data_IF_920265841456
#
_entry.id   IF_920265841456
#
_cell.length_a   1.000
_cell.length_b   1.000
_cell.length_c   1.000
_cell.angle_alpha   90.00
_cell.angle_beta   90.00
_cell.angle_gamma   90.00
#
_symmetry.space_group_name_H-M   'P 1'
#
loop_
_entity.id
_entity.type
_entity.pdbx_description
1 polymer ?
#
# COMPACT_ATOMS: atom_id res chain seq x y z
N UNK A 1 -14.13 -2.88 1.80
CA UNK A 1 -14.83 -2.02 0.85
C UNK A 1 -13.86 -1.51 -0.11
N UNK A 2 -14.42 -1.18 -1.02
CA UNK A 2 -13.54 -0.42 -2.37
C UNK A 2 -13.44 0.80 -2.12
N UNK A 3 -12.56 1.14 -2.65
CA UNK A 3 -12.55 2.80 -2.88
C UNK A 3 -12.02 3.00 -4.73
N UNK A 4 -13.15 3.67 -5.38
CA UNK A 4 -12.53 3.87 -6.69
C UNK A 4 -11.76 5.56 -6.73
N UNK A 5 -10.45 5.18 -7.53
CA UNK A 5 -9.42 6.42 -7.64
C UNK A 5 -9.59 7.06 -8.98
N UNK A 6 -9.32 8.01 -8.86
CA UNK A 6 -8.59 8.77 -10.00
C UNK A 6 -7.61 7.97 -10.75
N UNK A 7 -7.87 8.28 -12.28
CA UNK A 7 -7.19 7.31 -13.34
C UNK A 7 -5.58 7.72 -13.37
N UNK A 8 -5.92 9.01 -12.96
CA UNK A 8 -4.61 9.91 -13.13
C UNK A 8 -3.72 9.76 -11.18
N UNK A 9 -2.85 8.78 -11.44
CA UNK A 9 -2.30 8.90 -9.42
C UNK A 9 -1.42 10.20 -9.21
N UNK A 10 -1.40 11.23 -10.49
CA UNK A 10 -0.70 12.38 -9.63
C UNK A 10 -2.12 13.25 -8.81
N UNK A 11 -3.58 13.08 -9.72
CA UNK A 11 -4.08 14.08 -8.63
C UNK A 11 -5.07 13.12 -7.36
N UNK A 12 -4.44 13.26 -6.83
CA UNK A 12 -4.63 12.91 -5.19
C UNK A 12 -5.54 14.55 -3.99
N UNK A 13 -6.47 13.92 -3.44
CA UNK A 13 -6.83 14.82 -2.50
C UNK A 13 -6.08 14.94 -2.02
N UNK A 14 -5.78 16.62 -1.30
CA UNK A 14 -4.48 17.14 -0.53
C UNK A 14 -4.38 16.28 0.82
N UNK A 15 -5.37 15.42 1.22
CA UNK A 15 -5.10 14.75 2.43
C UNK A 15 -5.11 13.45 2.56
N UNK A 16 -5.20 12.77 1.26
CA UNK A 16 -5.28 11.36 1.03
C UNK A 16 -6.27 10.39 0.83
N UNK A 17 -5.96 9.28 0.71
CA UNK A 17 -7.25 8.14 0.86
C UNK A 17 -6.68 7.57 2.21
N UNK A 18 -8.21 7.24 2.93
CA UNK A 18 -8.32 6.32 3.67
C UNK A 18 -8.96 4.90 3.47
N UNK A 19 -8.21 3.89 3.71
CA UNK A 19 -8.22 2.79 3.65
C UNK A 19 -8.22 1.78 4.78
N UNK A 20 -9.52 1.58 4.84
CA UNK A 20 -9.82 0.50 6.42
C UNK A 20 -10.33 -0.38 6.40
N UNK A 21 -10.07 -1.38 7.48
CA UNK A 21 -10.99 -2.24 7.71
C UNK A 21 -11.93 -2.19 8.63
N UNK A 22 -13.00 -3.49 8.24
CA UNK A 22 -14.18 -3.12 10.11
C UNK A 22 -13.23 -3.53 10.84
N UNK A 23 -13.66 -3.03 12.26
CA UNK A 23 -13.36 -3.55 13.26
C UNK A 23 -13.94 -5.37 13.92
N UNK A 24 -13.34 -5.72 14.88
CA UNK A 24 -13.55 -7.38 14.87
C UNK A 24 -12.30 -7.85 14.90
N UNK A 25 -12.64 -9.05 14.99
CA UNK A 25 -11.46 -10.30 14.74
C UNK A 25 -11.01 -11.48 14.05
N UNK A 26 -12.09 -11.14 12.34
CA UNK A 26 -12.04 -11.52 11.45
C UNK A 26 -10.55 -11.25 10.74
N UNK A 27 -9.62 -12.25 11.07
CA UNK A 27 -8.59 -12.25 10.23
C UNK A 27 -8.29 -12.89 9.22
N UNK A 28 -7.88 -12.21 8.42
CA UNK A 28 -7.15 -12.71 6.91
C UNK A 28 -6.52 -12.08 5.86
N UNK A 29 -5.01 -12.82 5.58
CA UNK A 29 -4.00 -11.84 4.68
C UNK A 29 -4.29 -12.28 3.60
N UNK A 30 -5.03 -13.30 2.79
CA UNK A 30 -5.48 -13.22 1.15
C UNK A 30 -7.00 -12.42 1.24
N UNK A 31 -7.67 -12.09 1.70
CA UNK A 31 -8.93 -11.12 1.27
C UNK A 31 -8.94 -10.34 1.91
N UNK A 32 -8.59 -9.11 0.91
CA UNK A 32 -8.29 -7.36 1.27
C UNK A 32 -9.63 -7.24 1.68
N UNK A 33 -10.14 -6.64 2.83
CA UNK A 33 -11.05 -5.92 3.25
C UNK A 33 -11.54 -4.32 2.47
N UNK A 34 -10.24 -3.92 1.99
CA UNK A 34 -10.67 -2.41 1.35
C UNK A 34 -10.00 -2.87 0.47
N UNK A 35 -10.10 -2.30 -0.89
CA UNK A 35 -8.15 -1.55 -1.61
C UNK A 35 -7.94 -0.37 -2.50
N UNK A 36 -7.40 -0.12 -2.53
CA UNK A 36 -6.74 1.31 -4.03
C UNK A 36 -6.83 -0.14 -5.04
N UNK A 37 -6.66 1.06 -6.09
CA UNK A 37 -6.28 0.26 -7.46
C UNK A 37 -6.09 1.50 -8.25
N UNK A 38 -5.11 1.44 -8.88
CA UNK A 38 -5.01 2.37 -10.51
C UNK A 38 -4.22 1.63 -11.30
N UNK A 39 -4.78 1.91 -12.62
CA UNK A 39 -3.70 1.45 -14.09
C UNK A 39 -2.73 2.47 -14.27
N UNK A 40 -1.36 1.64 -14.65
CA UNK A 40 -0.47 2.92 -14.91
C UNK A 40 0.68 1.90 -15.96
N UNK A 41 1.10 2.68 -16.89
CA UNK A 41 1.87 2.76 -17.96
C UNK A 41 3.21 3.23 -17.35
N UNK A 42 4.53 2.04 -17.55
CA UNK A 42 5.44 1.62 -16.88
C UNK A 42 6.27 1.90 -18.03
N UNK A 43 7.58 2.92 -17.85
CA UNK A 43 8.50 3.03 -18.56
C UNK A 43 9.49 3.34 -17.95
N UNK A 44 10.88 2.85 -18.85
CA UNK A 44 12.37 2.72 -18.52
C UNK A 44 12.64 3.84 -17.75
N UNK A 45 12.38 5.38 -18.16
CA UNK A 45 12.77 6.60 -17.35
C UNK A 45 11.43 7.16 -16.39
N UNK A 46 10.71 5.91 -16.07
CA UNK A 46 9.79 6.07 -15.29
C UNK A 46 8.88 4.99 -14.51
N UNK A 47 9.78 4.26 -13.74
CA UNK A 47 9.44 3.24 -13.41
C UNK A 47 9.79 2.84 -12.21
N UNK A 48 10.12 3.86 -11.35
CA UNK A 48 10.22 3.92 -9.39
C UNK A 48 9.22 4.49 -8.78
N UNK A 49 8.24 4.14 -8.09
CA UNK A 49 7.28 4.02 -7.19
C UNK A 49 7.60 4.05 -6.17
N UNK A 50 7.07 5.65 -5.38
CA UNK A 50 6.68 5.83 -4.07
C UNK A 50 5.15 5.76 -3.57
N UNK A 51 5.31 5.17 -2.40
CA UNK A 51 4.00 5.35 -1.70
C UNK A 51 3.98 6.20 -0.73
N UNK A 52 3.38 7.51 0.00
CA UNK A 52 3.63 8.16 0.77
C UNK A 52 2.36 7.28 1.80
N UNK A 53 2.75 6.77 2.90
CA UNK A 53 1.26 6.12 3.48
C UNK A 53 1.70 6.38 5.37
N UNK A 54 0.70 6.40 5.76
CA UNK A 54 0.32 6.62 7.26
C UNK A 54 -0.42 5.33 8.08
N UNK A 55 0.53 4.88 9.18
CA UNK A 55 -0.96 4.11 9.45
C UNK A 55 -1.18 4.81 10.49
N UNK A 56 -2.52 5.11 10.82
CA UNK A 56 -3.68 5.55 11.36
C UNK A 56 -4.41 4.82 12.28
N UNK A 57 -3.66 3.41 12.77
CA UNK A 57 -4.54 2.50 13.59
C UNK A 57 -4.07 2.42 15.01
N UNK A 58 -3.74 3.81 15.48
CA UNK A 58 -3.51 3.77 17.12
C UNK A 58 -2.08 2.86 17.11
N UNK A 59 -2.20 2.00 18.24
CA UNK A 59 -1.29 1.17 18.83
C UNK A 59 -1.11 -0.03 17.88
N UNK A 60 -2.07 -0.03 16.91
CA UNK A 60 -2.21 -1.75 15.91
C UNK A 60 -1.36 -1.26 14.78
N UNK A 61 -0.93 -2.62 14.15
CA UNK A 61 -0.39 -3.01 12.92
C UNK A 61 -1.41 -2.84 11.62
N UNK A 62 -0.72 -2.07 10.74
CA UNK A 62 -1.84 -2.16 9.72
C UNK A 62 -1.17 -3.60 8.73
N UNK A 63 -1.89 -4.41 8.13
CA UNK A 63 -1.36 -5.42 6.78
C UNK A 63 -1.46 -4.83 5.96
N UNK A 64 -0.99 -4.54 5.16
CA UNK A 64 -1.27 -4.03 3.45
C UNK A 64 -0.45 -5.21 2.52
N UNK A 65 -1.07 -5.01 1.15
CA UNK A 65 -0.25 -6.01 0.17
C UNK A 65 0.14 -5.16 -1.32
N UNK A 66 0.74 -4.71 -1.34
CA UNK A 66 1.08 -3.92 -2.98
C UNK A 66 0.83 -4.93 -3.79
N UNK A 67 0.07 -5.08 -5.05
CA UNK A 67 0.11 -6.16 -6.03
C UNK A 67 -0.20 -5.78 -7.55
N UNK A 68 1.09 -6.03 -8.10
CA UNK A 68 0.86 -5.98 -9.45
C UNK A 68 0.42 -6.23 -10.68
N UNK A 69 -0.78 -6.67 -11.46
CA UNK A 69 -1.26 -7.38 -12.14
C UNK A 69 -1.39 -6.95 -13.56
N UNK A 70 -0.89 -7.55 -14.18
CA UNK A 70 -0.16 -7.45 -16.19
C UNK A 70 -1.38 -7.08 -16.37
N UNK A 71 -1.85 -7.47 -17.89
CA UNK A 71 -2.87 -7.23 -18.50
C UNK A 71 -3.34 -8.92 -19.15
N UNK A 72 -1.92 -9.44 -19.30
CA UNK A 72 -2.85 -10.80 -18.85
C UNK A 72 -3.28 -12.12 -18.30
N UNK A 73 -3.36 -10.95 -16.58
CA UNK A 73 -4.11 -11.64 -15.23
C UNK A 73 -2.90 -12.28 -14.62
N UNK A 74 -1.66 -12.15 -14.79
CA UNK A 74 -1.12 -12.80 -13.99
C UNK A 74 -1.01 -11.78 -12.95
N UNK A 75 -0.72 -12.18 -11.38
CA UNK A 75 -0.57 -11.59 -10.35
C UNK A 75 1.07 -11.30 -10.10
N UNK A 76 1.52 -10.45 -9.16
CA UNK A 76 2.81 -10.37 -8.52
C UNK A 76 2.99 -9.43 -7.17
N UNK A 77 3.09 -10.06 -6.09
CA UNK A 77 2.85 -8.77 -4.64
C UNK A 77 4.65 -8.76 -4.75
N UNK A 78 4.47 -7.27 -5.02
CA UNK A 78 5.18 -6.46 -4.33
C UNK A 78 6.21 -6.50 -3.25
N UNK A 79 7.40 -6.25 -3.09
CA UNK A 79 8.11 -6.11 -1.66
C UNK A 79 8.64 -4.69 -2.50
N UNK A 80 8.77 -3.73 -1.03
CA UNK A 80 9.49 -2.07 -1.07
C UNK A 80 10.86 -2.61 -0.65
N UNK A 81 11.29 -1.79 -1.65
CA UNK A 81 13.46 -1.67 -1.48
C UNK A 81 13.54 -1.62 0.19
N UNK A 82 14.17 -2.26 0.71
CA UNK A 82 14.71 -2.70 2.03
C UNK A 82 15.33 -1.13 2.98
N UNK A 83 16.03 -0.22 1.96
CA UNK A 83 16.12 0.96 3.11
C UNK A 83 14.93 2.20 2.68
N UNK A 84 13.83 1.65 2.31
CA UNK A 84 12.38 2.16 2.50
C UNK A 84 11.58 1.58 3.53
N UNK A 85 11.82 0.31 3.96
CA UNK A 85 10.93 -0.47 4.48
C UNK A 85 11.14 -0.69 5.88
N UNK A 86 11.95 0.22 6.58
CA UNK A 86 12.26 0.41 8.15
C UNK A 86 11.14 0.53 8.78
N UNK A 87 9.86 1.20 8.37
CA UNK A 87 8.74 1.32 9.51
C UNK A 87 7.70 -0.22 8.93
N UNK A 88 7.95 -1.26 8.32
CA UNK A 88 7.31 -2.38 8.02
C UNK A 88 8.33 -3.34 8.05
N UNK A 89 7.38 -4.66 8.10
CA UNK A 89 8.35 -5.95 7.81
C UNK A 89 7.17 -7.10 7.38
N UNK A 90 8.05 -7.81 6.70
CA UNK A 90 7.40 -8.67 5.77
C UNK A 90 6.45 -9.49 6.39
N UNK A 91 5.30 -10.06 6.22
CA UNK A 91 4.07 -11.48 6.81
C UNK A 91 4.03 -11.70 5.66
N UNK A 92 2.66 -12.66 6.33
CA UNK A 92 2.33 -13.92 5.77
C UNK A 92 1.88 -13.58 4.20
N UNK A 93 1.47 -14.18 3.04
CA UNK A 93 1.03 -14.09 1.63
C UNK A 93 1.54 -12.76 0.96
N UNK A 94 2.71 -12.39 1.13
CA UNK A 94 3.02 -11.79 0.52
C UNK A 94 2.68 -9.97 0.84
N UNK A 95 2.11 -10.07 2.31
CA UNK A 95 1.81 -8.91 3.29
C UNK A 95 2.83 -8.36 3.86
N UNK A 96 2.77 -7.07 4.33
CA UNK A 96 3.67 -6.00 4.75
C UNK A 96 3.19 -5.62 6.38
N UNK A 97 2.97 -5.81 6.89
CA UNK A 97 2.93 -5.57 8.74
C UNK A 97 3.65 -4.28 8.95
N UNK A 98 2.53 -2.63 8.70
CA UNK A 98 3.20 -1.26 9.25
C UNK A 98 2.80 -1.52 10.01
N UNK A 99 4.27 -1.49 11.21
CA UNK A 99 3.79 -0.93 12.61
C UNK A 99 3.56 0.55 13.08
N UNK A 100 2.42 0.13 13.92
CA UNK A 100 2.06 1.41 14.97
C UNK A 100 3.79 2.36 14.87
N UNK A 101 3.60 3.88 15.22
CA UNK A 101 4.58 5.01 15.60
C UNK A 101 5.57 4.83 14.82
N UNK A 102 5.88 3.77 14.04
CA UNK A 102 7.23 3.35 13.11
C UNK A 102 7.34 4.72 12.42
N UNK A 103 6.13 5.29 11.37
CA UNK A 103 6.06 6.53 10.93
C UNK A 103 6.23 7.64 11.69
N UNK A 104 5.88 7.88 12.51
CA UNK A 104 5.25 9.06 13.60
C UNK A 104 6.78 9.34 14.09
N UNK A 105 8.24 8.59 13.85
CA UNK A 105 9.15 8.85 14.39
C UNK A 105 9.88 9.74 13.07
N UNK A 106 10.16 10.58 13.45
CA UNK A 106 11.13 11.79 12.47
C UNK A 106 10.43 12.15 11.36
N UNK A 107 8.86 11.52 11.18
CA UNK A 107 8.20 12.56 10.31
C UNK A 107 7.20 13.37 10.91
N UNK A 108 7.29 14.71 11.42
CA UNK A 108 5.86 15.03 12.29
C UNK A 108 4.64 14.61 11.97
N UNK A 109 4.37 14.13 10.43
CA UNK A 109 2.87 13.77 10.16
C UNK A 109 2.98 12.26 10.31
N UNK A 110 3.87 11.32 10.54
CA UNK A 110 3.57 10.19 10.89
C UNK A 110 3.62 9.62 9.47
N UNK A 111 3.91 10.56 8.25
CA UNK A 111 4.21 9.83 7.16
C UNK A 111 5.50 8.86 7.04
N UNK A 112 5.45 7.31 6.25
CA UNK A 112 6.86 7.02 5.39
C UNK A 112 6.83 6.87 4.19
N UNK A 113 7.41 6.17 3.53
CA UNK A 113 7.69 6.44 2.20
C UNK A 113 8.08 4.76 1.56
N UNK A 114 7.53 3.92 1.45
CA UNK A 114 7.64 3.08 0.67
C UNK A 114 7.94 2.83 -1.25
N UNK A 115 9.06 2.70 -1.59
CA UNK A 115 9.54 2.48 -3.04
C UNK A 115 9.69 0.80 -3.29
N UNK A 116 9.29 1.13 -4.62
CA UNK A 116 8.89 0.09 -5.36
C UNK A 116 9.58 0.36 -6.33
N UNK A 117 10.11 -0.71 -6.82
CA UNK A 117 11.27 -0.73 -8.06
C UNK A 117 10.31 -1.42 -9.21
N UNK A 118 9.62 -0.62 -10.52
CA UNK A 118 8.90 -1.48 -11.31
C UNK A 118 9.76 -1.49 -12.75
N UNK A 119 10.72 -2.16 -12.79
CA UNK A 119 11.31 -2.02 -13.99
C UNK A 119 11.47 -3.30 -14.81
N UNK A 120 10.51 -4.39 -13.83
CA UNK A 120 10.60 -5.40 -14.35
C UNK A 120 8.97 -5.39 -15.41
N UNK A 121 8.67 -4.13 -14.96
CA UNK A 121 7.16 -3.92 -16.00
C UNK A 121 7.44 -2.72 -17.30
N UNK A 122 8.97 -2.73 -17.49
CA UNK A 122 9.15 -1.48 -18.71
C UNK A 122 8.19 -1.98 -19.83
N UNK A 123 7.58 -1.08 -20.43
CA UNK A 123 6.62 -1.27 -21.80
C UNK A 123 5.36 -2.06 -21.51
N UNK A 124 4.79 -2.19 -20.40
CA UNK A 124 3.52 -2.59 -19.96
C UNK A 124 2.97 -1.54 -19.19
N UNK A 125 1.19 -1.75 -19.26
CA UNK A 125 0.65 -1.26 -18.37
C UNK A 125 0.07 -2.63 -17.62
N UNK A 126 -0.14 -1.91 -16.38
CA UNK A 126 0.13 -3.14 -15.24
C UNK A 126 -1.05 -2.02 -13.95
N UNK A 127 -2.25 -2.77 -13.36
CA UNK A 127 -2.70 -2.45 -12.62
C UNK A 127 -1.87 -2.67 -11.09
N UNK A 128 -1.80 -1.23 -10.40
CA UNK A 128 -1.69 -1.38 -9.08
C UNK A 128 -2.85 -1.59 -8.05
N UNK A 129 -2.34 -2.43 -7.14
CA UNK A 129 -3.72 -3.03 -6.08
C UNK A 129 -3.09 -2.47 -4.28
N UNK A 130 -3.56 -1.76 -3.80
CA UNK A 130 -3.13 -1.45 -2.33
C UNK A 130 -4.05 -2.32 -1.22
N UNK A 131 -4.03 -3.37 -1.09
CA UNK A 131 -4.85 -4.02 -0.19
C UNK A 131 -4.83 -3.79 1.09
N UNK A 132 -5.72 -3.52 1.91
CA UNK A 132 -5.68 -4.03 3.27
C UNK A 132 -6.36 -4.91 4.17
N UNK A 133 -5.74 -5.50 5.06
CA UNK A 133 -5.89 -6.95 5.59
C UNK A 133 -6.10 -6.83 7.04
N UNK A 134 -7.11 -7.65 7.50
CA UNK A 134 -6.62 -7.47 9.25
C UNK A 134 -6.06 -9.13 9.22
N UNK A 135 -5.00 -8.36 9.58
CA UNK A 135 -4.03 -9.39 9.81
C UNK A 135 -3.56 -10.05 11.27
N UNK A 136 -4.02 -9.68 12.44
CA UNK A 136 -3.76 -9.63 14.06
C UNK A 136 -5.72 -9.33 14.43
N UNK A 137 -5.56 -10.48 14.87
CA UNK A 137 -6.48 -10.21 16.24
C UNK A 137 -6.50 -8.92 16.96
N UNK A 138 -7.12 -7.77 17.33
CA UNK A 138 -7.16 -6.82 17.69
C UNK A 138 -8.21 -5.72 17.76
N UNK A 139 -9.50 -6.45 17.42
CA UNK A 139 -10.80 -5.96 17.58
C UNK A 139 -11.01 -4.29 16.76
N UNK A 140 -10.11 -3.73 16.62
CA UNK A 140 -10.13 -2.45 16.09
C UNK A 140 -10.16 -2.53 14.47
N UNK A 141 -10.42 -1.36 13.75
CA UNK A 141 -10.00 -1.36 12.36
C UNK A 141 -8.55 -0.99 12.26
N UNK A 142 -7.78 -1.40 11.14
CA UNK A 142 -6.93 -1.17 10.96
C UNK A 142 -6.73 0.02 9.84
N UNK A 143 -6.52 0.48 9.57
CA UNK A 143 -6.41 1.55 8.77
C UNK A 143 -5.32 2.40 8.22
N UNK A 144 -5.06 2.62 6.78
CA UNK A 144 -4.02 2.91 6.50
C UNK A 144 -4.55 3.96 5.55
N UNK A 145 -3.24 5.32 5.55
CA UNK A 145 -3.99 6.91 4.63
C UNK A 145 -2.44 6.86 3.95
N UNK A 146 -3.17 6.49 2.39
CA UNK A 146 -2.45 6.21 1.17
C UNK A 146 -2.40 7.90 0.68
N UNK A 147 -0.98 8.70 1.33
CA UNK A 147 -0.96 10.85 0.75
C UNK A 147 -0.91 10.15 -0.57
N UNK A 148 -0.03 10.01 -1.06
CA UNK A 148 0.23 10.06 -2.72
C UNK A 148 0.77 8.83 -3.05
N UNK A 149 1.46 8.97 -4.42
CA UNK A 149 1.69 7.48 -5.23
C UNK A 149 2.43 8.74 -6.38
N UNK A 150 3.71 8.65 -6.44
CA UNK A 150 4.49 9.53 -7.37
C UNK A 150 5.37 8.39 -8.11
N UNK A 151 5.89 8.35 -9.20
CA UNK A 151 6.08 7.98 -10.24
C UNK A 151 7.07 8.31 -10.88
N UNK A 152 8.29 7.80 -10.90
CA UNK A 152 10.20 8.79 -11.71
C UNK A 152 10.58 7.82 -11.69
#
# INVERSE_FOLDING_TARGET
SYMPLSKDPEVFPSEGYLIKTRGGNNVSTTVPESYFYAKFSIASGRNKMTLKTRNFSGTNATFFKVTAIRMDGTLMHLAPASNTAQFAEAAADGCWKFIHEAGGKGDPEGYADFVYDLSQFNGEDVMLTIGIFKGEENGDENKLVLRSITME
#
